data_IF_990360200297
#
_entry.id   IF_990360200297
#
_cell.length_a   1.000
_cell.length_b   1.000
_cell.length_c   1.000
_cell.angle_alpha   90.00
_cell.angle_beta   90.00
_cell.angle_gamma   90.00
#
_symmetry.space_group_name_H-M   'P 1'
#
loop_
_entity.id
_entity.type
_entity.pdbx_description
1 polymer ?
#
# COMPACT_ATOMS: atom_id res chain seq x y z
N UNK A 1 8.07 11.67 11.66
CA UNK A 1 8.78 11.00 10.26
C UNK A 1 7.50 11.62 9.49
N UNK A 2 6.27 11.55 9.71
CA UNK A 2 4.81 11.53 8.44
C UNK A 2 5.39 12.50 6.94
N UNK A 3 5.95 13.48 7.37
CA UNK A 3 6.20 14.80 6.42
C UNK A 3 7.36 14.08 5.11
N UNK A 4 8.37 13.12 5.86
CA UNK A 4 8.97 12.30 4.49
C UNK A 4 8.11 11.60 3.95
N UNK A 5 7.14 10.95 4.07
CA UNK A 5 6.31 10.02 3.80
C UNK A 5 5.29 10.29 2.53
N UNK A 6 4.90 11.84 3.02
CA UNK A 6 4.12 12.39 1.84
C UNK A 6 5.16 12.95 0.79
N UNK A 7 6.12 13.95 1.31
CA UNK A 7 7.31 13.96 0.35
C UNK A 7 7.94 13.06 -0.53
N UNK A 8 8.25 11.73 -0.29
CA UNK A 8 8.46 10.45 -0.75
C UNK A 8 6.91 10.18 -1.83
N UNK A 9 6.58 10.11 -1.69
CA UNK A 9 5.14 10.13 -2.65
C UNK A 9 5.30 11.17 -3.55
N UNK A 10 5.10 12.30 -3.33
CA UNK A 10 4.99 13.67 -4.23
C UNK A 10 6.32 13.52 -4.98
N UNK A 11 7.76 13.16 -4.40
CA UNK A 11 8.58 13.53 -5.33
C UNK A 11 9.14 12.02 -6.50
N UNK A 12 8.37 10.89 -6.50
CA UNK A 12 7.88 10.03 -7.45
C UNK A 12 6.94 10.31 -8.07
N UNK A 13 6.25 11.56 -8.54
CA UNK A 13 4.94 11.51 -9.29
C UNK A 13 3.75 11.12 -8.62
N UNK A 14 3.41 10.65 -7.54
CA UNK A 14 2.10 10.23 -7.22
C UNK A 14 1.18 11.42 -6.53
N UNK A 15 0.09 11.39 -6.03
CA UNK A 15 -0.74 12.84 -5.26
C UNK A 15 -0.25 13.16 -4.52
N UNK A 16 -0.64 14.37 -4.36
CA UNK A 16 -0.31 15.43 -3.30
C UNK A 16 -1.16 14.75 -1.99
N UNK A 17 -0.60 14.59 -1.06
CA UNK A 17 -1.26 14.31 0.23
C UNK A 17 -1.32 15.64 1.55
N UNK A 18 -2.14 15.78 2.06
CA UNK A 18 -2.18 17.17 2.64
C UNK A 18 -1.59 16.74 4.06
N UNK A 19 -1.18 17.26 4.39
CA UNK A 19 0.34 17.36 5.94
C UNK A 19 -0.61 18.61 6.95
N UNK A 20 -0.72 17.68 8.46
CA UNK A 20 -1.26 18.67 9.36
C UNK A 20 0.25 18.42 10.31
N UNK A 21 0.81 19.62 10.89
CA UNK A 21 1.85 19.22 11.69
C UNK A 21 0.77 19.24 13.61
N UNK A 22 1.76 18.74 14.42
CA UNK A 22 1.29 19.02 15.59
C UNK A 22 1.35 17.80 16.45
N UNK A 23 1.76 16.44 15.79
CA UNK A 23 2.26 15.12 16.11
C UNK A 23 2.99 15.64 17.32
N UNK A 24 2.90 14.90 18.80
CA UNK A 24 3.31 14.80 19.85
C UNK A 24 4.82 13.42 19.91
N UNK A 25 5.92 13.81 20.06
CA UNK A 25 6.91 12.70 20.13
C UNK A 25 6.09 11.68 21.62
N UNK A 26 5.80 10.51 21.46
CA UNK A 26 5.91 9.88 22.59
C UNK A 26 7.14 9.42 22.90
N UNK A 27 7.23 9.21 24.44
CA UNK A 27 8.47 8.62 25.09
C UNK A 27 8.56 6.99 25.15
N UNK A 28 7.55 6.25 24.95
CA UNK A 28 7.38 5.06 25.22
C UNK A 28 6.85 4.54 23.93
N UNK A 29 7.45 3.07 23.13
CA UNK A 29 6.81 2.82 21.84
C UNK A 29 5.29 2.20 22.27
N UNK A 30 4.30 2.06 21.30
CA UNK A 30 3.38 1.11 21.45
C UNK A 30 3.79 -0.29 21.95
N UNK A 31 2.89 -0.68 22.49
CA UNK A 31 3.13 -2.76 22.69
C UNK A 31 3.49 -2.87 21.03
N UNK A 32 3.60 -4.00 20.84
CA UNK A 32 4.16 -4.91 19.70
C UNK A 32 2.68 -4.61 19.16
N UNK A 33 2.42 -4.22 17.97
CA UNK A 33 0.86 -4.44 17.03
C UNK A 33 1.18 -4.77 16.22
N UNK A 34 1.18 -6.39 15.68
CA UNK A 34 1.60 -6.99 14.38
C UNK A 34 1.38 -5.98 13.27
N UNK A 35 2.41 -5.25 12.90
CA UNK A 35 2.38 -4.58 11.10
C UNK A 35 1.90 -6.61 9.92
N UNK A 36 1.26 -5.86 9.50
CA UNK A 36 0.67 -7.05 8.55
C UNK A 36 1.65 -8.10 8.14
N UNK A 37 1.68 -9.54 7.85
CA UNK A 37 2.42 -10.49 7.42
C UNK A 37 2.03 -10.57 5.50
N UNK A 38 3.06 -10.40 5.12
CA UNK A 38 3.10 -10.56 3.57
C UNK A 38 2.71 -12.06 3.04
N UNK A 39 2.91 -13.11 4.18
CA UNK A 39 1.95 -14.80 3.68
C UNK A 39 0.53 -15.10 3.95
N UNK A 40 0.38 -14.19 4.56
CA UNK A 40 -1.53 -14.22 5.22
C UNK A 40 -2.52 -13.09 4.31
N UNK A 41 -3.83 -13.93 4.36
CA UNK A 41 -4.89 -13.17 2.95
C UNK A 41 -5.64 -12.00 3.28
N UNK A 42 -7.08 -12.13 3.16
CA UNK A 42 -7.34 -11.06 2.97
C UNK A 42 -8.24 -11.23 4.44
N UNK A 43 -8.33 -11.75 5.02
CA UNK A 43 -8.84 -12.15 6.48
C UNK A 43 -8.10 -11.32 7.49
N UNK A 44 -6.81 -11.44 7.27
CA UNK A 44 -5.46 -10.76 8.01
C UNK A 44 -5.75 -9.09 7.56
N UNK A 45 -5.80 -9.12 6.52
CA UNK A 45 -5.85 -7.61 6.44
C UNK A 45 -6.88 -7.03 6.64
N UNK A 46 -8.04 -7.57 6.66
CA UNK A 46 -9.31 -6.56 7.16
C UNK A 46 -9.17 -6.57 8.83
N UNK A 47 -8.33 -7.91 9.46
CA UNK A 47 -8.51 -7.72 11.20
C UNK A 47 -7.23 -6.33 11.19
N UNK A 48 -5.96 -6.34 10.77
CA UNK A 48 -4.85 -5.24 11.49
C UNK A 48 -5.55 -3.65 10.73
N UNK A 49 -5.84 -3.68 9.10
CA UNK A 49 -5.89 -2.54 8.82
C UNK A 49 -7.42 -2.28 9.75
N UNK A 50 -8.63 -3.20 9.83
CA UNK A 50 -9.44 -2.86 10.55
C UNK A 50 -9.72 -2.19 11.57
N UNK A 51 -8.32 -2.81 12.77
CA UNK A 51 -7.90 -2.44 13.99
C UNK A 51 -7.73 -0.43 14.05
N UNK A 52 -7.41 0.04 12.60
CA UNK A 52 -7.03 0.99 12.41
C UNK A 52 -7.86 1.82 11.93
N UNK A 53 -9.18 1.17 11.77
CA UNK A 53 -10.28 1.83 11.60
C UNK A 53 -10.22 1.75 9.92
N UNK A 54 -9.33 1.47 8.46
CA UNK A 54 -8.98 1.47 7.78
C UNK A 54 -10.29 0.66 7.02
N UNK A 55 -11.07 0.96 5.81
CA UNK A 55 -11.98 0.12 5.13
C UNK A 55 -11.32 -0.67 4.11
N UNK A 56 -12.14 -1.41 3.20
CA UNK A 56 -11.82 -2.39 2.57
C UNK A 56 -10.89 -1.38 1.23
N UNK A 57 -11.86 0.06 0.71
CA UNK A 57 -10.78 0.40 0.07
C UNK A 57 -9.67 1.34 0.22
N UNK A 58 -9.10 1.46 1.66
CA UNK A 58 -8.31 2.13 1.99
C UNK A 58 -7.13 1.00 1.90
N UNK A 59 -7.90 -0.04 1.97
CA UNK A 59 -6.38 -1.50 2.80
C UNK A 59 -6.42 -1.59 0.94
N UNK A 60 -6.80 -1.63 -0.28
CA UNK A 60 -6.40 -1.81 -1.66
C UNK A 60 -5.71 -0.36 -2.31
N UNK A 61 -5.85 0.52 -1.90
CA UNK A 61 -5.30 1.94 -2.28
C UNK A 61 -3.93 1.98 -1.27
N UNK A 62 -4.01 1.65 -0.57
CA UNK A 62 -2.47 1.86 0.32
C UNK A 62 -1.59 0.14 -0.49
N UNK A 63 -2.09 -1.07 -0.15
CA UNK A 63 -1.27 -1.75 -1.27
C UNK A 63 -1.18 -1.31 -2.77
N UNK A 64 -1.40 -0.44 -3.34
CA UNK A 64 -0.58 0.19 -3.94
C UNK A 64 0.67 0.75 -3.86
N UNK A 65 0.87 1.49 -2.70
CA UNK A 65 2.13 1.83 -2.14
C UNK A 65 3.48 0.88 -2.62
N UNK A 66 3.26 -0.31 -3.39
CA UNK A 66 4.16 -1.23 -3.69
C UNK A 66 4.84 -0.96 -5.33
N UNK A 67 3.86 -0.06 -5.65
CA UNK A 67 4.02 0.43 -6.93
C UNK A 67 5.57 0.77 -6.42
N UNK A 68 5.74 1.28 -5.74
CA UNK A 68 7.34 2.46 -5.48
C UNK A 68 8.17 0.74 -4.64
N UNK A 69 9.81 0.79 -4.86
CA UNK A 69 10.57 0.21 -4.11
C UNK A 69 10.56 -1.60 -4.63
N UNK A 70 11.01 -2.20 -3.47
CA UNK A 70 11.05 -3.80 -4.02
C UNK A 70 11.55 -4.40 -2.48
N UNK A 71 11.21 -5.80 -2.59
CA UNK A 71 11.92 -6.73 -1.25
C UNK A 71 13.06 -6.70 -1.52
N UNK A 72 13.83 -7.34 -0.40
CA UNK A 72 15.60 -7.20 0.42
C UNK A 72 15.23 -8.78 0.89
N UNK A 73 15.89 -9.70 0.16
CA UNK A 73 15.97 -11.18 0.66
C UNK A 73 16.34 -11.40 2.09
N UNK A 74 17.43 -10.22 2.34
CA UNK A 74 17.72 -10.12 3.75
C UNK A 74 16.67 -9.48 4.71
N UNK A 75 16.23 -8.90 4.64
CA UNK A 75 15.16 -8.16 5.49
C UNK A 75 13.43 -9.03 5.30
N UNK A 76 13.03 -9.41 4.83
CA UNK A 76 11.91 -9.99 4.42
C UNK A 76 11.99 -11.38 4.09
N UNK A 77 12.93 -11.64 3.56
CA UNK A 77 13.09 -13.52 2.46
C UNK A 77 12.49 -13.54 1.55
N UNK A 78 11.58 -12.30 1.27
CA UNK A 78 11.45 -11.92 -0.55
C UNK A 78 12.22 -11.23 -1.36
N UNK A 79 12.18 -11.15 -2.58
CA UNK A 79 13.07 -10.45 -3.70
C UNK A 79 12.43 -9.99 -4.86
N UNK A 80 12.88 -8.86 -5.51
CA UNK A 80 11.80 -8.08 -6.93
C UNK A 80 11.42 -6.97 -6.46
N UNK A 81 11.19 -6.15 -6.93
CA UNK A 81 10.13 -5.57 -7.55
C UNK A 81 8.88 -5.14 -7.35
N UNK A 82 7.68 -4.81 -7.23
CA UNK A 82 6.66 -5.18 -7.85
C UNK A 82 6.06 -4.42 -9.58
N UNK A 83 6.96 -3.32 -9.93
CA UNK A 83 6.86 -2.68 -11.12
C UNK A 83 8.16 -2.90 -11.54
N UNK A 84 8.10 -2.58 -13.08
CA UNK A 84 9.31 -2.21 -13.67
C UNK A 84 9.86 -1.15 -13.93
N UNK A 85 9.31 -0.01 -13.14
CA UNK A 85 9.70 1.44 -12.71
C UNK A 85 9.77 1.67 -11.02
N UNK A 86 10.37 1.36 -10.07
CA UNK A 86 10.43 1.05 -9.19
C UNK A 86 10.08 2.78 -7.85
N UNK A 87 10.38 3.49 -8.95
CA UNK A 87 10.94 4.92 -8.25
C UNK A 87 9.76 6.14 -9.22
N UNK A 88 8.75 5.45 -9.58
CA UNK A 88 7.61 6.36 -10.10
C UNK A 88 6.31 5.91 -9.73
N UNK A 89 5.82 6.20 -8.98
CA UNK A 89 4.26 6.03 -8.80
C UNK A 89 2.94 6.74 -9.48
N UNK A 90 2.84 5.36 -9.71
CA UNK A 90 1.82 5.28 -10.73
C UNK A 90 1.17 3.92 -10.22
N UNK A 91 -0.39 3.41 -11.48
CA UNK A 91 -1.29 2.74 -11.04
C UNK A 91 -0.37 1.26 -11.60
N UNK A 92 0.66 0.97 -12.22
CA UNK A 92 1.51 -0.04 -12.17
C UNK A 92 1.08 -1.28 -11.55
N UNK A 93 1.31 -1.21 -10.52
CA UNK A 93 1.14 -2.27 -9.31
C UNK A 93 -0.14 -3.24 -9.68
N UNK A 94 -1.44 -2.15 -9.69
CA UNK A 94 -2.44 -3.03 -9.95
C UNK A 94 -2.63 -3.41 -11.46
N UNK A 95 -2.26 -2.89 -12.47
CA UNK A 95 -1.84 -3.30 -13.76
C UNK A 95 -1.03 -5.06 -13.69
N UNK A 96 0.40 -4.85 -13.54
CA UNK A 96 1.36 -6.17 -12.80
C UNK A 96 0.07 -7.21 -12.07
N UNK A 97 -0.25 -6.64 -11.50
CA UNK A 97 -1.08 -7.64 -10.42
C UNK A 97 -2.32 -8.60 -10.93
N UNK A 98 -2.84 -7.60 -11.68
CA UNK A 98 -4.15 -8.25 -12.75
C UNK A 98 -3.46 -9.26 -14.17
N UNK A 99 -2.13 -8.98 -14.65
CA UNK A 99 -1.68 -9.66 -15.37
C UNK A 99 -0.55 -10.83 -15.58
N UNK A 100 -1.06 -11.72 -14.03
CA UNK A 100 -0.06 -12.42 -13.70
C UNK A 100 1.46 -12.19 -13.10
N UNK A 101 1.69 -13.22 -12.67
CA UNK A 101 3.09 -13.47 -12.49
C UNK A 101 4.23 -13.34 -13.80
N UNK A 102 5.10 -12.24 -13.49
CA UNK A 102 5.97 -11.99 -14.60
C UNK A 102 7.62 -12.29 -13.89
N UNK A 103 8.52 -12.57 -15.01
CA UNK A 103 9.80 -13.21 -14.70
C UNK A 103 10.19 -11.90 -14.11
N UNK A 104 10.86 -11.46 -13.39
CA UNK A 104 11.37 -10.59 -12.97
C UNK A 104 11.08 -9.21 -11.92
N UNK A 105 9.52 -10.01 -11.40
CA UNK A 105 8.46 -9.23 -10.97
C UNK A 105 8.58 -10.35 -9.37
N UNK A 106 7.57 -9.39 -8.01
CA UNK A 106 7.50 -10.02 -7.03
C UNK A 106 5.83 -9.72 -6.74
N UNK A 107 4.87 -10.85 -6.86
CA UNK A 107 3.68 -10.56 -6.16
C UNK A 107 3.66 -11.03 -4.54
N UNK A 108 3.63 -10.72 -3.27
CA UNK A 108 3.40 -11.45 -2.56
C UNK A 108 2.20 -11.86 -2.49
N UNK A 109 2.22 -13.17 -1.42
CA UNK A 109 0.68 -13.84 -1.15
C UNK A 109 0.00 -12.96 -0.69
N UNK A 110 0.06 -11.78 0.27
CA UNK A 110 -0.98 -10.81 0.36
C UNK A 110 -1.40 -10.10 -0.70
N UNK A 111 -0.85 -9.39 -1.28
CA UNK A 111 -0.71 -8.54 -2.93
C UNK A 111 -1.83 -9.90 -3.72
N UNK A 112 -1.80 -11.19 -3.77
CA UNK A 112 -2.94 -11.97 -4.39
C UNK A 112 -4.15 -12.29 -3.83
N UNK A 113 -4.08 -12.10 -2.81
CA UNK A 113 -5.36 -11.90 -1.62
C UNK A 113 -5.96 -11.35 -2.49
N UNK A 114 -5.22 -9.51 -2.60
CA UNK A 114 -6.94 -8.78 -3.20
C UNK A 114 -7.41 -9.18 -4.55
N UNK A 115 -6.96 -10.43 -4.95
CA UNK A 115 -7.42 -10.54 -6.21
C UNK A 115 -8.72 -11.64 -5.96
N UNK A 116 -8.85 -12.18 -4.96
CA UNK A 116 -9.25 -14.04 -4.28
C UNK A 116 -10.81 -13.07 -3.61
N UNK A 117 -10.71 -11.88 -3.11
CA UNK A 117 -11.99 -11.63 -2.62
C UNK A 117 -12.41 -10.21 -3.67
N UNK A 118 -13.71 -10.81 -3.67
CA UNK A 118 -14.80 -9.80 -4.69
C UNK A 118 -14.56 -8.51 -4.65
N UNK A 119 -14.68 -8.01 -3.03
CA UNK A 119 -14.55 -6.82 -2.58
C UNK A 119 -13.67 -5.88 -3.25
N UNK A 120 -12.12 -6.32 -3.00
CA UNK A 120 -11.06 -6.04 -3.17
C UNK A 120 -10.70 -5.51 -4.21
N UNK A 121 -10.92 -6.70 -4.96
CA UNK A 121 -11.05 -7.16 -6.84
C UNK A 121 -11.72 -6.23 -7.32
N UNK A 122 -12.82 -6.09 -7.06
CA UNK A 122 -13.40 -4.49 -7.62
C UNK A 122 -12.61 -3.31 -7.80
N UNK A 123 -12.02 -3.05 -6.53
CA UNK A 123 -10.62 -1.95 -6.07
C UNK A 123 -9.92 -1.80 -7.19
N UNK A 124 -9.56 -3.42 -7.01
CA UNK A 124 -8.02 -3.43 -8.51
C UNK A 124 -8.08 -3.46 -9.56
N UNK A 125 -9.55 -3.92 -10.08
CA UNK A 125 -9.53 -3.58 -11.33
C UNK A 125 -9.90 -2.23 -11.64
N UNK A 126 -10.55 -1.10 -10.89
CA UNK A 126 -11.15 0.25 -10.91
C UNK A 126 -9.49 0.51 -11.16
N UNK A 127 -8.02 0.77 -10.03
CA UNK A 127 -7.61 1.01 -10.42
C UNK A 127 -6.34 0.76 -10.92
N UNK A 128 -6.21 -0.55 -11.72
CA UNK A 128 -5.64 -0.62 -12.96
C UNK A 128 -6.03 0.02 -13.91
N UNK A 129 -7.44 0.58 -14.29
CA UNK A 129 -8.35 1.25 -15.53
C UNK A 129 -8.25 2.47 -15.22
N UNK A 130 -8.69 3.17 -14.01
CA UNK A 130 -8.17 4.77 -13.59
C UNK A 130 -7.33 5.04 -12.69
N UNK A 131 -5.88 5.73 -13.04
CA UNK A 131 -4.77 6.40 -12.33
C UNK A 131 -5.20 7.19 -11.79
N UNK A 132 -6.36 8.27 -11.84
CA UNK A 132 -6.88 9.39 -11.11
C UNK A 132 -7.93 8.78 -10.07
N UNK A 133 -8.53 8.16 -10.38
CA UNK A 133 -9.41 7.23 -9.29
C UNK A 133 -8.42 6.44 -7.82
N UNK A 134 -7.38 6.06 -8.26
CA UNK A 134 -6.32 5.41 -7.08
C UNK A 134 -5.86 6.66 -6.86
N UNK A 135 -5.17 7.65 -7.68
CA UNK A 135 -4.14 8.70 -6.80
C UNK A 135 -5.57 9.25 -5.48
N UNK A 136 -7.15 9.51 -6.11
CA UNK A 136 -7.90 9.96 -5.14
C UNK A 136 -7.99 9.35 -3.65
N UNK A 137 -8.17 8.11 -4.32
CA UNK A 137 -8.28 7.09 -3.08
C UNK A 137 -6.43 6.72 -2.04
N UNK A 138 -5.87 6.76 -2.57
CA UNK A 138 -4.64 6.70 -1.90
C UNK A 138 -4.57 7.77 -1.56
N UNK A 139 -4.35 9.48 -1.97
CA UNK A 139 -4.13 10.73 -0.71
C UNK A 139 -5.11 10.36 0.29
N UNK A 140 -6.72 9.80 0.09
CA UNK A 140 -7.60 9.78 1.32
C UNK A 140 -6.88 8.66 2.41
N UNK A 141 -6.72 7.78 2.05
CA UNK A 141 -6.64 6.44 2.51
C UNK A 141 -4.88 6.66 3.63
N UNK A 142 -4.19 7.25 2.56
CA UNK A 142 -2.66 7.98 3.38
C UNK A 142 -2.92 8.95 4.34
N UNK A 143 -3.64 10.11 4.16
CA UNK A 143 -4.03 11.16 5.25
C UNK A 143 -4.37 10.22 6.37
N UNK A 144 -5.59 9.10 6.04
CA UNK A 144 -6.01 8.52 7.33
C UNK A 144 -4.84 7.82 8.44
N UNK A 145 -4.10 7.25 7.40
CA UNK A 145 -3.08 6.13 7.87
C UNK A 145 -2.07 7.23 8.31
N UNK A 146 -1.62 8.62 8.13
CA UNK A 146 -0.61 9.19 8.85
C UNK A 146 -0.90 10.18 9.71
N UNK A 147 -2.77 9.99 10.34
CA UNK A 147 -3.19 10.57 10.92
C UNK A 147 -3.83 10.00 12.19
N UNK A 148 -3.67 8.41 12.04
CA UNK A 148 -4.12 7.49 13.12
C UNK A 148 -3.43 7.50 14.40
N UNK A 149 -4.23 8.37 15.89
CA UNK A 149 -3.75 8.50 16.80
C UNK A 149 -4.82 9.39 17.71
#
# INVERSE_FOLDING_TARGET
>A
MKLAGVVAVEVTGGPEIPFHPGRQDKSEPPPEDPLPDAKNGVNHLREVFGRMGLSDKDIVALSGGHTLGRCHKERSGFERPWTTDPLIFDNSYFKELLSGEKEGLIQLPSDKALLEDPVFRSFVEKYAKDEDAFFADYAEAHLKLSELG
#
